data_IF_925614171877
#
_entry.id   IF_925614171877
#
_cell.length_a   1.000
_cell.length_b   1.000
_cell.length_c   1.000
_cell.angle_alpha   90.00
_cell.angle_beta   90.00
_cell.angle_gamma   90.00
#
_symmetry.space_group_name_H-M   'P 1'
#
loop_
_entity.id
_entity.type
_entity.pdbx_description
1 polymer ?
#
# COMPACT_ATOMS: atom_id res chain seq x y z
N UNK A 1 24.27 10.15 -3.92
CA UNK A 1 22.71 10.27 -2.50
C UNK A 1 23.41 11.04 -1.47
N UNK A 2 25.08 11.27 -1.24
CA UNK A 2 26.17 11.70 -0.28
C UNK A 2 25.63 12.89 0.06
N UNK A 3 24.35 13.84 0.01
CA UNK A 3 24.20 15.18 0.66
C UNK A 3 23.12 14.46 0.85
N UNK A 4 22.11 13.88 1.28
CA UNK A 4 21.12 13.23 2.00
C UNK A 4 21.66 13.21 3.55
N UNK A 5 20.75 14.42 4.54
CA UNK A 5 21.26 14.38 5.68
C UNK A 5 20.25 13.68 6.43
N UNK A 6 18.86 13.92 5.95
CA UNK A 6 17.97 13.58 6.45
C UNK A 6 16.85 12.66 5.68
N UNK A 7 16.73 11.40 6.21
CA UNK A 7 15.55 10.78 5.35
C UNK A 7 14.45 10.60 6.30
N UNK A 8 13.14 10.87 6.23
CA UNK A 8 12.03 10.52 6.77
C UNK A 8 11.14 9.28 6.14
N UNK A 9 10.49 8.62 6.87
CA UNK A 9 9.66 7.97 6.14
C UNK A 9 8.38 7.84 7.32
N UNK A 10 7.17 7.84 6.07
CA UNK A 10 5.96 7.56 6.95
C UNK A 10 4.68 6.65 6.22
N UNK A 11 3.73 6.99 7.00
CA UNK A 11 2.45 6.10 6.32
C UNK A 11 2.56 4.53 6.27
N UNK A 12 3.99 4.05 6.59
CA UNK A 12 3.53 2.69 6.66
C UNK A 12 4.56 2.14 8.08
N UNK A 13 3.96 1.04 8.52
CA UNK A 13 5.04 0.37 9.42
C UNK A 13 6.64 0.31 8.76
N UNK A 14 7.72 0.87 9.77
CA UNK A 14 8.88 0.81 9.28
C UNK A 14 9.42 -0.87 9.50
N UNK A 15 9.93 -1.40 8.86
CA UNK A 15 10.69 -2.46 8.90
C UNK A 15 12.53 -2.42 9.52
N UNK A 16 12.51 -3.53 10.45
CA UNK A 16 13.73 -2.95 11.10
C UNK A 16 15.11 -2.86 9.94
N UNK A 17 14.59 -4.10 9.21
CA UNK A 17 15.93 -4.35 7.85
C UNK A 17 15.98 -3.30 7.19
N UNK A 18 15.19 -2.35 6.35
CA UNK A 18 15.23 -0.79 6.04
C UNK A 18 15.95 -0.09 6.65
N UNK A 19 15.50 -0.07 8.01
CA UNK A 19 16.98 0.65 9.03
C UNK A 19 17.96 0.23 8.88
N UNK A 20 18.52 -1.27 9.17
CA UNK A 20 19.86 -1.46 8.75
C UNK A 20 20.64 -1.03 7.62
N UNK A 21 19.53 -1.44 6.05
CA UNK A 21 20.17 -1.07 4.88
C UNK A 21 20.47 0.64 4.93
N UNK A 22 19.37 1.18 4.95
CA UNK A 22 19.65 2.64 5.34
C UNK A 22 21.11 3.09 5.96
N UNK A 23 21.24 2.39 7.15
CA UNK A 23 22.40 3.08 7.66
C UNK A 23 23.42 2.50 7.03
N UNK A 24 23.15 1.33 6.38
CA UNK A 24 24.43 0.83 5.32
C UNK A 24 24.73 1.72 4.07
N UNK A 25 23.99 1.83 3.73
CA UNK A 25 24.07 2.78 2.71
C UNK A 25 23.90 4.39 2.74
N UNK A 26 23.87 4.32 3.19
CA UNK A 26 23.69 6.51 3.76
C UNK A 26 24.04 6.32 5.20
N UNK A 27 25.28 6.01 5.68
CA UNK A 27 25.66 6.08 7.02
C UNK A 27 25.50 7.27 7.61
N UNK A 28 25.61 8.80 6.88
CA UNK A 28 25.45 9.97 7.15
C UNK A 28 24.29 10.76 7.89
N UNK A 29 23.20 9.95 6.71
CA UNK A 29 22.07 10.11 7.17
C UNK A 29 21.51 10.12 8.23
N UNK A 30 20.52 10.60 8.65
CA UNK A 30 19.47 10.32 9.73
C UNK A 30 18.40 9.52 9.14
N UNK A 31 17.76 9.04 9.70
CA UNK A 31 16.43 8.33 9.17
C UNK A 31 15.17 8.23 10.43
N UNK A 32 14.21 9.19 9.94
CA UNK A 32 13.12 9.61 10.92
C UNK A 32 11.99 8.77 10.51
N UNK A 33 11.17 8.30 11.61
CA UNK A 33 9.86 6.88 11.51
C UNK A 33 9.18 8.28 11.70
N UNK A 34 7.75 8.99 11.15
CA UNK A 34 6.72 10.00 11.24
C UNK A 34 5.90 9.05 11.37
N UNK A 35 5.28 9.69 12.40
CA UNK A 35 3.33 8.73 12.08
C UNK A 35 2.41 10.07 12.46
N UNK A 36 1.75 10.09 11.74
CA UNK A 36 0.19 10.77 12.19
C UNK A 36 -1.03 10.60 11.17
N UNK A 37 -2.06 10.70 11.23
CA UNK A 37 -3.46 10.35 10.18
C UNK A 37 -3.24 11.82 10.05
N UNK A 38 -4.11 12.09 8.45
CA UNK A 38 -4.21 13.13 7.92
C UNK A 38 -5.30 14.18 9.04
N UNK A 39 -5.86 13.19 9.84
CA UNK A 39 -6.70 14.45 10.92
C UNK A 39 -5.98 15.08 11.85
N UNK A 40 -4.49 14.73 11.67
CA UNK A 40 -3.85 15.53 12.96
C UNK A 40 -2.71 16.42 12.14
N UNK A 41 -2.40 16.45 11.01
CA UNK A 41 -2.17 17.07 9.63
C UNK A 41 -0.96 16.41 9.74
N UNK A 42 -0.51 15.58 8.45
CA UNK A 42 0.29 15.07 8.22
C UNK A 42 1.15 14.08 8.93
N UNK A 43 2.06 14.61 10.40
CA UNK A 43 2.42 14.09 11.19
C UNK A 43 2.09 14.33 12.69
N UNK A 44 1.82 13.78 13.82
CA UNK A 44 1.59 13.99 15.25
C UNK A 44 2.50 13.48 15.64
N UNK A 45 3.73 12.11 15.60
CA UNK A 45 4.44 11.98 16.67
C UNK A 45 5.74 11.69 15.20
N UNK A 46 7.32 11.50 15.84
CA UNK A 46 8.60 11.16 15.32
C UNK A 46 9.40 10.53 15.87
N UNK A 47 9.97 9.50 15.67
CA UNK A 47 11.17 9.10 16.14
C UNK A 47 11.87 8.96 15.22
N UNK A 48 13.49 9.24 15.72
CA UNK A 48 14.61 9.10 14.94
C UNK A 48 14.85 8.18 15.54
N UNK A 49 15.67 6.94 14.58
CA UNK A 49 16.08 5.88 14.87
C UNK A 49 18.07 5.83 14.79
N UNK A 50 18.14 4.52 15.07
CA UNK A 50 19.40 4.78 15.04
C UNK A 50 20.01 3.30 14.43
N UNK A 51 21.73 3.11 14.59
CA UNK A 51 22.48 2.18 13.88
C UNK A 51 21.96 0.99 14.74
N UNK A 52 21.89 1.26 15.81
CA UNK A 52 21.76 0.30 16.63
C UNK A 52 20.16 -0.65 17.15
N UNK A 53 19.51 0.20 16.24
CA UNK A 53 17.96 -0.35 15.99
C UNK A 53 17.83 -1.76 16.91
N UNK A 54 17.27 -2.00 17.94
CA UNK A 54 16.99 -3.28 18.06
C UNK A 54 15.26 -3.46 18.71
N UNK A 55 14.64 -4.29 18.65
CA UNK A 55 13.43 -5.09 19.17
C UNK A 55 12.38 -5.31 17.61
N UNK A 56 11.57 -5.98 18.35
CA UNK A 56 10.74 -6.10 16.96
C UNK A 56 9.81 -5.27 15.79
N UNK A 57 9.40 -4.20 16.17
CA UNK A 57 9.30 -2.63 15.10
C UNK A 57 10.11 -1.95 15.59
N UNK A 58 9.94 -0.67 14.84
CA UNK A 58 10.07 0.52 15.16
C UNK A 58 9.24 1.08 15.77
N UNK A 59 9.72 2.27 16.64
CA UNK A 59 7.97 3.04 16.97
C UNK A 59 8.08 4.09 16.00
N UNK A 60 6.89 4.84 16.27
CA UNK A 60 6.55 6.25 16.13
C UNK A 60 6.74 7.02 16.78
N UNK A 61 7.93 7.07 17.82
CA UNK A 61 8.05 7.78 18.78
C UNK A 61 7.42 9.04 20.15
N UNK A 62 7.70 10.64 19.89
CA UNK A 62 6.93 11.00 20.54
C UNK A 62 6.33 11.80 19.83
N UNK A 63 5.25 12.29 20.83
CA UNK A 63 4.80 13.64 20.16
C UNK A 63 5.51 14.77 19.83
N UNK A 64 4.92 15.65 18.80
CA UNK A 64 5.65 16.68 18.09
C UNK A 64 5.14 17.65 18.70
N UNK A 65 5.81 18.92 19.21
CA UNK A 65 5.18 20.48 19.75
C UNK A 65 3.57 20.50 19.71
N UNK A 66 3.41 20.75 21.09
CA UNK A 66 1.71 21.45 20.68
C UNK A 66 0.84 19.84 20.23
N UNK A 67 1.82 18.59 20.44
CA UNK A 67 0.55 17.63 20.19
C UNK A 67 0.52 16.52 21.02
N UNK A 68 -0.06 15.72 21.61
CA UNK A 68 -0.15 14.75 22.54
C UNK A 68 -0.85 13.35 21.67
N UNK A 69 -0.02 12.52 22.84
CA UNK A 69 -0.70 11.16 22.50
C UNK A 69 -0.89 10.43 23.56
N UNK A 70 -2.01 9.45 23.12
CA UNK A 70 -2.71 8.91 24.35
C UNK A 70 -2.99 7.62 24.22
N UNK A 71 -2.12 6.20 24.85
CA UNK A 71 -2.79 5.45 24.73
C UNK A 71 -3.83 4.97 25.80
N UNK A 72 -5.40 4.44 25.41
CA UNK A 72 -6.44 5.01 26.45
C UNK A 72 -7.37 3.41 26.06
N UNK A 73 -7.96 3.04 27.10
CA UNK A 73 -8.66 1.52 27.51
C UNK A 73 -10.34 2.23 26.69
N UNK A 74 -11.31 1.90 26.75
CA UNK A 74 -12.41 1.36 26.58
C UNK A 74 -13.03 2.74 27.19
N UNK A 75 -12.75 2.83 27.97
CA UNK A 75 -13.55 4.31 28.88
C UNK A 75 -12.72 5.07 28.79
N UNK A 76 -12.15 5.57 27.72
CA UNK A 76 -11.28 6.97 27.85
C UNK A 76 -9.90 7.44 28.74
N UNK A 77 -9.66 5.90 29.83
CA UNK A 77 -8.27 6.10 30.53
C UNK A 77 -7.24 5.57 30.45
N UNK A 78 -6.02 6.54 30.39
CA UNK A 78 -4.87 6.27 30.19
C UNK A 78 -4.28 4.71 30.51
N UNK A 79 -4.11 3.82 29.62
CA UNK A 79 -3.21 2.34 30.25
C UNK A 79 -1.63 2.66 30.60
N UNK A 80 -1.55 1.59 31.15
CA UNK A 80 0.24 1.97 31.89
C UNK A 80 0.95 1.00 31.03
N UNK A 81 1.97 1.76 30.94
CA UNK A 81 3.16 1.68 29.95
C UNK A 81 3.44 0.32 30.11
N UNK A 82 3.31 -0.22 28.66
CA UNK A 82 3.65 -1.24 28.09
C UNK A 82 2.29 -2.17 27.73
N UNK A 83 1.46 -1.72 28.14
CA UNK A 83 -0.03 -1.98 28.28
C UNK A 83 -0.55 -1.66 26.80
N UNK A 84 -1.06 -2.57 25.66
CA UNK A 84 -1.70 -2.26 24.63
C UNK A 84 -3.02 -1.10 24.86
N UNK A 85 -3.43 -0.57 24.15
CA UNK A 85 -4.36 0.40 24.33
C UNK A 85 -4.74 0.97 22.68
N UNK A 86 -5.85 2.06 22.28
CA UNK A 86 -6.12 2.57 21.10
C UNK A 86 -5.37 3.75 21.22
N UNK A 87 -4.66 4.29 19.89
CA UNK A 87 -4.07 5.23 20.17
C UNK A 87 -4.97 6.78 19.91
N UNK A 88 -5.02 7.90 20.86
CA UNK A 88 -6.12 8.94 20.50
C UNK A 88 -4.18 9.82 20.15
N UNK A 89 -5.36 11.03 19.18
CA UNK A 89 -4.14 12.42 19.06
C UNK A 89 -5.07 13.81 20.12
N UNK A 90 -3.75 14.41 20.51
CA UNK A 90 -4.81 15.89 20.97
C UNK A 90 -4.19 16.82 20.87
N UNK A 91 -3.84 18.14 20.52
CA UNK A 91 -3.36 18.89 20.32
C UNK A 91 -3.77 20.26 19.49
N UNK A 92 -2.77 20.93 18.59
CA UNK A 92 -3.23 22.18 17.76
C UNK A 92 -3.23 21.53 16.44
N UNK A 93 -2.95 20.77 16.04
CA UNK A 93 -2.77 19.95 14.33
C UNK A 93 -4.19 19.38 14.04
N UNK A 94 -4.87 18.96 15.35
CA UNK A 94 -5.97 18.64 14.80
C UNK A 94 -7.02 19.16 13.96
N UNK A 95 -7.10 18.48 12.74
CA UNK A 95 -8.41 18.83 12.06
C UNK A 95 -9.66 19.56 12.27
N UNK A 96 -10.07 20.46 11.68
CA UNK A 96 -11.63 20.32 12.09
C UNK A 96 -12.69 19.59 11.46
N UNK A 97 -12.49 18.48 10.96
CA UNK A 97 -13.68 17.60 11.15
C UNK A 97 -13.74 17.26 9.62
N UNK A 98 -14.68 16.55 9.17
CA UNK A 98 -14.95 15.30 7.90
C UNK A 98 -15.51 16.60 7.19
N UNK A 99 -15.69 17.11 5.83
CA UNK A 99 -16.57 17.81 5.08
C UNK A 99 -17.98 16.99 4.78
N UNK A 100 -18.93 17.65 5.13
CA UNK A 100 -20.57 17.25 4.66
C UNK A 100 -20.43 15.78 6.08
N UNK A 101 -19.58 15.57 6.86
CA UNK A 101 -20.17 14.71 7.48
C UNK A 101 -19.55 14.69 9.09
N UNK A 102 -20.63 14.98 9.64
CA UNK A 102 -20.97 16.08 10.61
C UNK A 102 -20.96 14.46 12.17
N UNK A 103 -21.63 13.11 11.66
CA UNK A 103 -21.62 12.48 12.61
C UNK A 103 -20.07 11.71 12.78
N UNK A 104 -19.59 11.68 11.33
CA UNK A 104 -17.95 11.41 11.72
C UNK A 104 -16.95 11.79 12.21
N UNK A 105 -17.38 13.33 12.15
CA UNK A 105 -16.85 14.35 13.03
C UNK A 105 -17.12 14.08 14.56
N UNK A 106 -18.12 13.80 14.91
CA UNK A 106 -18.15 13.81 16.37
C UNK A 106 -17.71 12.26 16.49
N UNK A 107 -17.68 11.64 16.17
CA UNK A 107 -17.67 10.20 16.19
C UNK A 107 -15.93 9.81 16.45
N UNK A 108 -15.51 10.81 15.58
CA UNK A 108 -13.85 11.14 15.48
C UNK A 108 -12.73 11.48 15.98
N UNK A 109 -13.92 12.88 16.23
CA UNK A 109 -12.99 13.98 17.10
C UNK A 109 -13.93 13.86 18.64
N UNK A 110 -13.55 13.41 19.69
CA UNK A 110 -14.26 13.39 20.94
C UNK A 110 -13.67 14.49 21.50
N UNK A 111 -14.69 14.84 22.51
CA UNK A 111 -14.33 16.05 23.67
C UNK A 111 -13.85 15.22 24.95
N UNK A 112 -12.19 16.28 24.68
CA UNK A 112 -11.32 15.32 26.19
C UNK A 112 -12.07 15.02 27.52
N UNK A 113 -11.98 14.20 27.93
CA UNK A 113 -12.39 13.79 29.24
C UNK A 113 -11.84 14.68 30.65
N UNK A 114 -10.73 14.44 30.14
CA UNK A 114 -9.79 15.88 31.88
C UNK A 114 -9.34 17.05 30.92
N UNK A 115 -9.22 17.34 29.75
CA UNK A 115 -8.87 18.92 29.52
C UNK A 115 -10.35 19.58 28.99
N UNK A 116 -10.69 20.64 29.30
CA UNK A 116 -11.33 21.53 28.96
C UNK A 116 -11.33 21.98 27.90
N UNK A 117 -12.39 22.32 26.68
CA UNK A 117 -11.90 22.43 25.56
C UNK A 117 -11.39 22.39 24.61
N UNK A 118 -10.60 20.92 24.76
CA UNK A 118 -9.70 19.98 23.98
C UNK A 118 -10.36 18.86 23.85
N UNK A 119 -9.93 18.61 22.61
CA UNK A 119 -10.20 17.81 21.54
C UNK A 119 -9.36 16.59 21.35
N UNK A 120 -9.85 14.91 21.52
CA UNK A 120 -8.98 14.02 21.31
C UNK A 120 -9.52 13.54 19.74
N UNK A 121 -8.40 13.51 18.96
CA UNK A 121 -8.57 12.19 17.89
C UNK A 121 -9.08 11.05 17.97
N UNK A 122 -9.68 10.09 17.40
CA UNK A 122 -9.74 8.29 17.66
C UNK A 122 -8.77 7.99 16.87
N UNK A 123 -7.61 7.26 16.35
CA UNK A 123 -7.20 7.54 15.38
C UNK A 123 -7.70 5.72 14.84
N UNK A 124 -8.16 5.11 15.37
CA UNK A 124 -8.23 3.39 14.88
C UNK A 124 -7.01 2.97 15.08
N UNK A 125 -5.91 3.42 15.69
CA UNK A 125 -5.08 2.24 15.79
C UNK A 125 -4.72 1.84 17.19
N UNK A 126 -3.86 0.26 17.00
CA UNK A 126 -3.60 0.14 18.32
C UNK A 126 -2.11 0.65 18.56
N UNK A 127 -1.67 0.97 20.11
CA UNK A 127 -0.38 1.29 20.39
C UNK A 127 0.01 0.66 22.16
N UNK A 128 1.05 0.83 22.07
CA UNK A 128 1.36 0.74 23.30
C UNK A 128 2.87 2.02 23.85
N UNK A 129 3.01 2.47 25.38
CA UNK A 129 4.28 3.12 25.54
C UNK A 129 5.07 2.50 25.78
N UNK A 130 6.36 2.46 25.14
CA UNK A 130 7.36 2.14 25.57
C UNK A 130 7.91 2.65 26.82
N UNK A 131 8.97 1.75 27.98
CA UNK A 131 9.85 2.89 28.90
C UNK A 131 10.17 3.56 28.95
N UNK A 132 11.01 3.80 27.90
CA UNK A 132 11.75 5.08 27.28
C UNK A 132 10.70 6.38 26.67
N UNK A 133 9.33 6.34 26.80
CA UNK A 133 8.53 6.81 26.42
C UNK A 133 7.98 7.56 24.98
N UNK A 134 8.55 6.29 24.38
CA UNK A 134 8.22 5.76 22.77
C UNK A 134 7.34 5.45 22.63
N UNK A 135 5.89 5.45 21.71
CA UNK A 135 5.01 4.96 21.42
C UNK A 135 5.12 3.85 20.04
N UNK A 136 4.37 2.59 20.53
CA UNK A 136 5.01 1.28 19.57
C UNK A 136 3.32 1.31 18.66
N UNK A 137 3.32 0.94 17.45
CA UNK A 137 2.42 0.81 16.76
C UNK A 137 2.15 -0.75 16.51
N UNK A 138 0.89 -1.34 16.96
CA UNK A 138 0.69 -2.70 17.18
C UNK A 138 -0.42 -3.12 16.50
N UNK A 139 -0.74 -2.06 14.94
CA UNK A 139 -2.02 -2.47 14.39
C UNK A 139 -3.16 -1.58 14.46
N UNK A 140 -3.92 -2.00 13.50
CA UNK A 140 -5.58 -1.46 13.48
C UNK A 140 -6.17 -1.90 14.49
N UNK A 141 -7.42 -1.32 15.43
CA UNK A 141 -8.47 -1.98 15.78
C UNK A 141 -9.76 -2.36 14.56
N UNK A 142 -9.83 -1.15 13.74
CA UNK A 142 -10.92 -1.25 12.63
C UNK A 142 -10.28 -2.28 11.30
N UNK A 143 -11.34 -1.88 10.68
CA UNK A 143 -11.03 -2.73 9.20
C UNK A 143 -9.85 -2.57 8.00
N UNK A 144 -9.47 -1.21 8.58
CA UNK A 144 -8.94 -0.25 7.25
C UNK A 144 -7.30 -0.55 7.28
N UNK A 145 -6.76 -0.24 6.31
CA UNK A 145 -5.75 -1.15 5.68
C UNK A 145 -4.28 0.00 5.09
N UNK A 146 -3.42 -0.31 5.61
CA UNK A 146 -2.12 0.56 4.40
C UNK A 146 -1.70 -0.69 3.43
N UNK A 147 -1.52 -0.11 2.71
CA UNK A 147 -0.98 -0.71 0.97
C UNK A 147 0.11 0.40 0.40
N UNK A 148 1.21 0.36 0.26
CA UNK A 148 1.52 0.92 0.04
C UNK A 148 1.89 2.44 -0.52
N UNK A 149 1.70 2.56 1.09
CA UNK A 149 1.32 3.96 1.15
C UNK A 149 0.06 4.83 1.52
N UNK A 150 -1.17 3.92 0.56
CA UNK A 150 -2.65 3.92 0.77
C UNK A 150 -3.14 3.65 1.43
N UNK A 151 -3.83 4.78 2.07
CA UNK A 151 -4.78 4.22 3.32
C UNK A 151 -6.23 3.93 2.37
N UNK A 152 -6.20 2.74 3.24
CA UNK A 152 -7.89 1.86 2.11
C UNK A 152 -8.76 1.11 3.31
N UNK A 153 -10.04 1.84 2.69
CA UNK A 153 -11.04 1.37 3.69
C UNK A 153 -11.76 -0.07 3.05
N UNK A 154 -11.54 -0.75 3.81
CA UNK A 154 -11.84 -1.88 3.05
C UNK A 154 -13.19 -2.01 2.65
N UNK A 155 -14.15 -1.74 4.01
CA UNK A 155 -16.15 -1.37 3.74
C UNK A 155 -16.25 -0.30 2.38
N UNK A 156 -15.60 -0.04 2.07
CA UNK A 156 -15.57 0.88 0.72
C UNK A 156 -15.46 -0.04 -0.13
N UNK A 157 -14.55 -0.58 -0.62
CA UNK A 157 -14.23 -1.66 -1.54
C UNK A 157 -15.39 -2.48 -1.59
N UNK A 158 -15.72 -3.43 -0.51
CA UNK A 158 -16.62 -4.28 -0.09
C UNK A 158 -18.00 -3.66 -0.74
N UNK A 159 -18.53 -2.12 -0.13
CA UNK A 159 -19.35 -1.68 -0.57
C UNK A 159 -19.72 -1.64 -2.17
N UNK A 160 -18.93 -1.14 -2.80
CA UNK A 160 -18.66 -0.95 -4.48
C UNK A 160 -18.77 -2.90 -5.00
N UNK A 161 -18.17 -3.70 -4.31
CA UNK A 161 -18.19 -5.23 -4.80
C UNK A 161 -19.65 -5.76 -4.54
N UNK A 162 -20.09 -5.21 -3.56
CA UNK A 162 -21.98 -6.10 -2.88
C UNK A 162 -22.86 -4.59 -4.01
N UNK A 163 -22.00 -4.19 -4.70
CA UNK A 163 -23.26 -3.19 -5.42
C UNK A 163 -23.15 -3.42 -6.62
N UNK A 164 -22.59 -4.62 -7.00
CA UNK A 164 -21.90 -4.76 -8.73
C UNK A 164 -23.06 -5.82 -8.73
N UNK A 165 -23.80 -5.79 -10.03
CA UNK A 165 -24.87 -7.32 -10.60
C UNK A 165 -24.41 -8.74 -10.33
N UNK A 166 -25.54 -9.43 -9.63
CA UNK A 166 -25.80 -10.64 -9.44
C UNK A 166 -24.65 -10.86 -7.84
N UNK A 167 -24.10 -10.31 -6.96
CA UNK A 167 -23.56 -10.28 -5.96
C UNK A 167 -24.30 -9.96 -5.14
N UNK A 168 -24.39 -10.99 -3.83
CA UNK A 168 -24.72 -11.57 -2.68
C UNK A 168 -24.58 -10.41 -1.55
N UNK A 169 -23.31 -10.72 -1.52
CA UNK A 169 -22.19 -10.45 -0.23
C UNK A 169 -21.09 -10.58 -0.84
N UNK A 170 -19.92 -9.37 -0.32
CA UNK A 170 -18.85 -9.12 -0.38
C UNK A 170 -18.12 -8.99 0.42
N UNK A 171 -16.69 -9.44 0.57
CA UNK A 171 -16.05 -9.39 1.64
C UNK A 171 -14.39 -8.67 1.06
N UNK A 172 -13.45 -8.21 1.37
CA UNK A 172 -11.84 -7.67 1.21
C UNK A 172 -10.89 -7.89 2.47
N UNK A 173 -9.96 -8.41 2.03
CA UNK A 173 -9.03 -8.81 2.49
C UNK A 173 -7.41 -7.91 2.13
N UNK A 174 -6.90 -7.35 2.57
CA UNK A 174 -5.59 -7.36 2.64
C UNK A 174 -4.93 -8.63 2.76
N UNK A 175 -4.44 -9.19 1.87
CA UNK A 175 -3.42 -10.58 2.15
C UNK A 175 -2.08 -10.55 1.86
N UNK A 176 -1.22 -11.39 2.93
CA UNK A 176 0.16 -11.09 2.96
C UNK A 176 0.72 -12.48 3.05
N UNK A 177 0.79 -13.04 2.03
CA UNK A 177 0.72 -14.70 1.90
C UNK A 177 2.89 -14.60 2.03
N UNK A 178 3.49 -13.51 1.32
CA UNK A 178 4.90 -13.69 1.40
C UNK A 178 4.51 -11.98 2.06
N UNK A 179 6.36 -11.50 2.44
CA UNK A 179 7.08 -10.21 2.68
C UNK A 179 6.62 -9.45 1.92
N UNK A 180 7.20 -9.50 0.40
CA UNK A 180 6.69 -8.90 -0.51
C UNK A 180 5.43 -8.85 -1.45
N UNK A 181 4.56 -9.53 -0.65
CA UNK A 181 3.26 -9.63 -1.69
C UNK A 181 2.14 -9.11 -1.20
N UNK A 182 1.80 -8.03 -0.41
CA UNK A 182 0.61 -7.35 0.04
C UNK A 182 -0.04 -7.57 -1.19
N UNK A 183 -1.26 -7.69 -1.08
CA UNK A 183 -2.37 -7.57 -2.34
C UNK A 183 -3.42 -7.62 -1.72
N UNK A 184 -4.64 -6.70 -2.18
CA UNK A 184 -6.45 -6.90 -2.03
C UNK A 184 -6.54 -7.61 -2.33
N UNK A 185 -7.60 -9.06 -1.94
CA UNK A 185 -8.18 -9.95 -2.55
C UNK A 185 -9.98 -9.83 -1.71
N UNK A 186 -10.53 -9.68 -3.31
CA UNK A 186 -12.02 -9.28 -3.47
C UNK A 186 -12.53 -11.31 -3.14
N UNK A 187 -13.30 -11.16 -2.16
CA UNK A 187 -14.64 -12.30 -2.34
C UNK A 187 -15.82 -11.86 -2.48
N UNK A 188 -16.41 -13.10 -3.57
CA UNK A 188 -18.14 -12.34 -3.44
C UNK A 188 -18.61 -13.93 -3.90
N UNK A 189 -19.95 -13.44 -3.05
CA UNK A 189 -21.19 -14.66 -3.42
C UNK A 189 -21.79 -13.60 -3.86
N UNK A 190 -22.65 -15.01 -4.70
CA UNK A 190 -24.02 -14.57 -5.75
C UNK A 190 -24.77 -15.39 -6.77
N UNK A 191 -25.08 -15.35 -7.86
CA UNK A 191 -25.65 -16.76 -8.57
C UNK A 191 -24.28 -16.97 -8.92
N UNK A 192 -24.77 -18.30 -9.49
CA UNK A 192 -23.83 -19.53 -9.54
C UNK A 192 -22.98 -18.94 -10.86
N UNK A 193 -24.25 -18.29 -12.13
CA UNK A 193 -23.03 -17.26 -13.32
C UNK A 193 -22.43 -16.87 -12.91
N UNK A 194 -22.04 -15.89 -11.99
CA UNK A 194 -21.10 -14.88 -11.68
C UNK A 194 -19.88 -15.16 -11.49
N UNK A 195 -19.83 -16.97 -11.23
CA UNK A 195 -18.24 -17.58 -11.13
C UNK A 195 -17.76 -17.36 -12.81
N UNK A 196 -18.58 -16.96 -13.79
CA UNK A 196 -18.26 -17.08 -14.73
C UNK A 196 -18.36 -15.55 -15.35
N UNK A 197 -18.41 -14.50 -14.66
CA UNK A 197 -18.50 -12.92 -14.90
C UNK A 197 -17.72 -12.34 -13.96
N UNK A 198 -16.77 -12.54 -13.37
CA UNK A 198 -15.73 -12.25 -12.52
C UNK A 198 -15.11 -11.01 -12.85
N UNK A 199 -14.34 -11.06 -14.46
CA UNK A 199 -14.07 -9.96 -15.31
C UNK A 199 -15.20 -8.95 -15.25
N UNK A 200 -16.38 -9.01 -15.67
CA UNK A 200 -17.10 -8.10 -15.34
C UNK A 200 -17.61 -7.47 -14.35
N UNK A 201 -17.35 -8.12 -13.01
CA UNK A 201 -17.49 -7.62 -11.75
C UNK A 201 -16.17 -6.62 -11.35
N UNK A 202 -15.14 -7.18 -12.06
CA UNK A 202 -13.86 -6.10 -11.97
C UNK A 202 -13.90 -5.15 -13.02
N UNK A 203 -14.33 -5.25 -13.75
CA UNK A 203 -14.46 -4.10 -14.88
C UNK A 203 -15.96 -2.60 -14.15
N UNK A 204 -16.96 -3.66 -13.75
CA UNK A 204 -17.63 -2.78 -12.48
C UNK A 204 -16.80 -1.82 -11.72
N UNK A 205 -15.97 -2.55 -10.50
CA UNK A 205 -14.76 -1.90 -9.79
C UNK A 205 -14.01 -0.62 -10.05
N UNK A 206 -13.34 -1.37 -11.56
CA UNK A 206 -12.15 -0.34 -12.16
C UNK A 206 -13.15 1.33 -12.55
N UNK A 207 -14.56 0.98 -12.72
CA UNK A 207 -14.70 2.09 -12.98
C UNK A 207 -15.67 2.72 -11.98
N UNK A 208 -15.28 2.61 -10.82
CA UNK A 208 -15.19 3.65 -9.81
C UNK A 208 -14.54 4.10 -8.47
N UNK A 209 -13.55 2.84 -8.29
CA UNK A 209 -13.17 3.05 -7.24
C UNK A 209 -11.44 3.18 -8.08
N UNK A 210 -10.59 4.26 -7.36
CA UNK A 210 -8.90 4.25 -7.69
C UNK A 210 -8.45 3.04 -7.73
N UNK A 211 -7.28 2.88 -8.84
CA UNK A 211 -6.53 1.95 -9.07
C UNK A 211 -6.03 0.72 -7.93
N UNK A 212 -5.73 1.68 -6.67
CA UNK A 212 -4.97 1.36 -6.02
C UNK A 212 -5.83 0.20 -4.59
N UNK A 213 -7.17 1.08 -4.87
CA UNK A 213 -8.54 -0.04 -3.68
C UNK A 213 -8.89 -1.12 -4.27
N UNK A 214 -8.60 -1.33 -6.56
CA UNK A 214 -9.26 -2.20 -6.88
C UNK A 214 -8.26 -3.30 -6.53
N UNK A 215 -9.18 -4.59 -5.63
CA UNK A 215 -9.00 -6.39 -5.50
C UNK A 215 -7.96 -6.45 -7.15
N UNK A 216 -6.33 -7.01 -6.89
CA UNK A 216 -5.94 -7.98 -7.38
C UNK A 216 -6.21 -8.71 -7.92
N UNK A 217 -7.38 -9.71 -7.20
CA UNK A 217 -7.99 -10.56 -7.69
C UNK A 217 -9.49 -10.83 -6.73
N UNK A 218 -10.00 -11.10 -7.62
CA UNK A 218 -11.61 -11.53 -7.32
C UNK A 218 -12.14 -13.17 -7.06
N UNK A 219 -12.51 -13.67 -6.17
CA UNK A 219 -12.58 -15.00 -6.08
C UNK A 219 -14.29 -15.14 -5.65
N UNK A 220 -15.03 -15.89 -6.52
CA UNK A 220 -15.95 -16.25 -6.49
C UNK A 220 -16.24 -17.45 -5.10
N UNK A 221 -16.99 -17.13 -3.99
CA UNK A 221 -16.96 -18.42 -3.04
C UNK A 221 -18.47 -19.05 -3.37
N UNK A 222 -18.74 -20.51 -2.58
CA UNK A 222 -19.79 -20.74 -2.48
C UNK A 222 -20.63 -20.37 -1.32
N UNK A 223 -20.15 -20.08 -0.56
CA UNK A 223 -20.64 -19.22 0.68
C UNK A 223 -19.50 -18.45 1.86
N UNK A 224 -20.05 -17.23 1.81
CA UNK A 224 -19.16 -16.79 2.91
C UNK A 224 -18.80 -17.14 4.13
N UNK A 225 -17.98 -17.80 4.82
CA UNK A 225 -17.45 -18.11 6.13
C UNK A 225 -18.02 -17.14 7.60
N UNK A 226 -18.81 -17.80 8.04
CA UNK A 226 -19.25 -16.77 9.08
C UNK A 226 -18.58 -16.96 10.47
N UNK A 227 -18.03 -16.03 11.70
CA UNK A 227 -18.25 -16.50 13.36
C UNK A 227 -19.31 -17.26 13.51
N UNK A 228 -18.96 -17.74 14.73
CA UNK A 228 -20.23 -17.54 15.78
C UNK A 228 -21.49 -16.71 15.98
N UNK A 229 -20.85 -15.45 15.89
CA UNK A 229 -21.70 -14.47 15.86
C UNK A 229 -22.51 -13.94 15.07
N UNK A 230 -22.51 -14.29 13.91
CA UNK A 230 -22.75 -14.34 12.05
C UNK A 230 -22.61 -13.26 11.47
N UNK A 231 -21.09 -12.51 12.13
CA UNK A 231 -20.36 -11.70 11.13
C UNK A 231 -19.21 -12.52 10.08
N UNK A 232 -18.41 -12.07 9.35
CA UNK A 232 -17.97 -12.66 8.19
C UNK A 232 -16.61 -13.06 9.23
N UNK A 233 -16.46 -14.43 8.52
CA UNK A 233 -14.66 -14.71 9.68
C UNK A 233 -13.86 -15.01 8.49
N UNK A 234 -12.91 -13.74 8.69
CA UNK A 234 -12.09 -13.55 7.03
C UNK A 234 -11.09 -14.09 6.77
N UNK A 235 -10.49 -14.64 8.23
CA UNK A 235 -9.48 -15.89 8.56
C UNK A 235 -10.03 -17.19 8.63
N UNK A 236 -10.94 -16.90 7.66
CA UNK A 236 -11.28 -18.36 7.53
C UNK A 236 -11.35 -18.33 5.64
N UNK A 237 -11.18 -16.93 4.90
CA UNK A 237 -11.28 -16.86 3.82
C UNK A 237 -10.10 -18.03 2.48
N UNK A 238 -10.72 -18.61 1.93
CA UNK A 238 -9.75 -19.52 1.15
C UNK A 238 -8.43 -18.90 0.39
N UNK A 239 -7.69 -19.65 -0.24
CA UNK A 239 -6.40 -19.01 -0.75
C UNK A 239 -6.78 -18.61 -2.27
N UNK A 240 -6.67 -17.31 -2.87
CA UNK A 240 -6.86 -17.23 -4.10
C UNK A 240 -6.41 -18.48 -5.15
N UNK A 241 -4.89 -19.42 -5.18
CA UNK A 241 -3.97 -20.17 -5.01
C UNK A 241 -4.96 -21.73 -5.33
N UNK A 242 -5.44 -21.65 -3.94
CA UNK A 242 -6.28 -23.12 -3.99
C UNK A 242 -7.77 -23.06 -4.60
N UNK A 243 -8.33 -21.91 -4.85
CA UNK A 243 -9.37 -22.20 -5.83
C UNK A 243 -8.97 -21.59 -7.32
N UNK A 244 -7.89 -21.16 -7.54
CA UNK A 244 -7.46 -20.95 -9.13
C UNK A 244 -7.03 -22.10 -9.71
N UNK A 245 -6.42 -22.89 -8.51
CA UNK A 245 -5.81 -24.34 -8.63
C UNK A 245 -6.30 -25.24 -9.75
N UNK A 246 -7.25 -24.80 -10.89
CA UNK A 246 -7.75 -25.02 -11.90
C UNK A 246 -6.81 -24.21 -13.30
N UNK A 247 -5.54 -24.08 -13.32
CA UNK A 247 -5.18 -23.84 -14.30
C UNK A 247 -5.53 -24.23 -16.01
N UNK A 248 -6.41 -23.57 -16.39
CA UNK A 248 -6.86 -23.65 -17.68
C UNK A 248 -5.36 -23.96 -18.05
N UNK A 249 -5.00 -24.37 -19.27
CA UNK A 249 -3.85 -25.24 -19.89
C UNK A 249 -3.14 -23.90 -20.00
N UNK A 250 -2.32 -23.24 -19.29
CA UNK A 250 -1.62 -22.29 -19.52
C UNK A 250 -0.73 -21.55 -20.83
N UNK A 251 -0.67 -21.11 -21.75
CA UNK A 251 -0.66 -20.97 -22.93
C UNK A 251 1.18 -20.28 -22.54
N UNK A 252 2.10 -21.10 -22.55
CA UNK A 252 3.32 -21.10 -22.79
C UNK A 252 3.99 -19.91 -23.90
N UNK A 253 4.88 -19.15 -23.73
CA UNK A 253 5.61 -18.15 -24.94
C UNK A 253 5.60 -19.06 -25.78
N UNK A 254 5.41 -18.23 -26.98
CA UNK A 254 5.10 -18.55 -28.33
C UNK A 254 6.58 -17.99 -29.31
N UNK A 255 7.22 -17.07 -28.85
CA UNK A 255 8.17 -16.51 -29.77
C UNK A 255 9.36 -15.48 -28.99
N UNK A 256 10.29 -15.49 -28.90
CA UNK A 256 11.57 -15.30 -28.39
C UNK A 256 11.12 -13.45 -27.67
N UNK A 257 10.16 -12.91 -28.06
CA UNK A 257 10.04 -11.33 -27.55
C UNK A 257 9.17 -12.05 -26.18
N UNK A 258 8.13 -13.01 -26.24
CA UNK A 258 7.11 -13.54 -24.56
C UNK A 258 8.20 -14.01 -24.18
N UNK A 259 9.21 -14.63 -24.33
CA UNK A 259 10.06 -16.16 -23.13
C UNK A 259 10.82 -14.48 -22.93
N UNK A 260 11.41 -13.87 -23.40
CA UNK A 260 12.25 -12.77 -22.44
C UNK A 260 11.83 -12.24 -21.80
N UNK A 261 10.04 -11.67 -21.95
CA UNK A 261 9.12 -11.36 -20.98
C UNK A 261 8.76 -12.75 -19.96
N UNK A 262 8.51 -13.21 -19.91
CA UNK A 262 8.52 -14.45 -19.15
C UNK A 262 9.33 -14.42 -17.93
N UNK A 263 10.53 -14.75 -18.42
CA UNK A 263 12.07 -14.47 -17.45
C UNK A 263 11.82 -13.64 -17.05
N UNK A 264 12.11 -11.98 -17.13
CA UNK A 264 11.70 -10.85 -16.57
C UNK A 264 10.75 -10.69 -15.80
N UNK A 265 9.52 -11.39 -16.09
CA UNK A 265 8.46 -11.64 -15.31
C UNK A 265 8.86 -12.35 -13.47
N UNK A 266 9.72 -13.06 -14.28
CA UNK A 266 10.13 -14.53 -13.50
C UNK A 266 11.01 -13.65 -11.89
N UNK A 267 11.91 -13.20 -12.57
CA UNK A 267 13.03 -12.56 -12.05
C UNK A 267 12.62 -11.30 -11.08
N UNK A 268 11.41 -10.83 -11.36
CA UNK A 268 10.90 -9.50 -10.65
C UNK A 268 9.57 -9.76 -9.62
N UNK A 269 9.06 -10.72 -10.14
CA UNK A 269 7.63 -11.34 -9.46
C UNK A 269 7.82 -12.52 -8.31
N UNK A 270 8.99 -13.34 -8.36
CA UNK A 270 9.37 -14.53 -7.74
C UNK A 270 8.45 -15.47 -8.03
N UNK A 271 7.59 -15.08 -8.75
CA UNK A 271 6.33 -16.34 -9.40
C UNK A 271 6.94 -17.46 -10.50
N UNK A 272 6.41 -18.74 -10.23
CA UNK A 272 7.29 -20.11 -11.29
C UNK A 272 5.90 -19.74 -12.62
N UNK A 273 6.59 -19.24 -14.01
CA UNK A 273 6.04 -19.81 -14.73
C UNK A 273 4.59 -18.97 -15.04
N UNK A 274 4.65 -17.75 -15.49
CA UNK A 274 3.25 -17.19 -15.86
C UNK A 274 3.20 -17.49 -17.47
N UNK A 275 1.67 -17.87 -17.37
CA UNK A 275 1.05 -18.03 -18.79
C UNK A 275 1.14 -16.42 -19.53
N UNK A 276 1.07 -16.48 -21.07
CA UNK A 276 1.19 -15.83 -21.58
C UNK A 276 0.20 -14.47 -21.67
N UNK A 277 -0.95 -14.63 -20.99
CA UNK A 277 -2.40 -14.12 -21.13
C UNK A 277 -2.65 -13.80 -19.25
N UNK A 278 -1.53 -14.17 -18.15
CA UNK A 278 -1.56 -13.86 -17.05
C UNK A 278 -1.49 -12.59 -16.70
N UNK A 279 -2.25 -11.98 -16.05
CA UNK A 279 -2.09 -10.57 -15.32
C UNK A 279 -1.06 -10.35 -14.31
N UNK A 280 -0.47 -9.11 -14.85
CA UNK A 280 0.57 -8.93 -13.93
C UNK A 280 0.44 -8.50 -12.51
N UNK A 281 -0.36 -7.57 -12.46
CA UNK A 281 -1.58 -7.64 -10.78
C UNK A 281 -2.01 -8.49 -10.58
N UNK A 282 -2.49 -9.53 -10.94
CA UNK A 282 -2.99 -10.78 -10.49
C UNK A 282 -2.05 -11.89 -9.46
N UNK A 283 -0.85 -11.16 -10.72
CA UNK A 283 0.64 -12.33 -10.05
C UNK A 283 1.75 -11.79 -9.12
N UNK A 284 0.74 -10.83 -8.19
CA UNK A 284 0.94 -10.13 -7.29
C UNK A 284 2.17 -8.99 -7.55
N UNK A 285 1.82 -8.82 -8.67
CA UNK A 285 2.79 -7.75 -9.58
C UNK A 285 1.84 -6.05 -9.39
N UNK A 286 2.78 -5.16 -8.76
CA UNK A 286 2.54 -3.70 -8.02
C UNK A 286 3.61 -2.18 -9.31
N UNK A 287 3.22 -1.23 -9.19
CA UNK A 287 3.76 -0.24 -9.43
C UNK A 287 5.24 -0.11 -9.28
N UNK A 288 5.89 -0.15 -8.35
CA UNK A 288 7.41 -0.37 -8.29
C UNK A 288 7.62 -1.57 -8.60
N UNK A 289 6.97 -2.87 -8.69
CA UNK A 289 7.84 -4.40 -9.47
C UNK A 289 7.30 -3.85 -11.12
N UNK A 290 6.45 -2.93 -11.82
CA UNK A 290 6.31 -2.56 -13.18
C UNK A 290 7.24 -1.60 -13.31
N UNK A 291 7.73 -0.42 -12.38
CA UNK A 291 8.83 0.22 -12.83
C UNK A 291 10.19 -0.39 -12.97
N UNK A 292 10.54 -1.44 -12.11
CA UNK A 292 11.39 -2.24 -12.26
C UNK A 292 11.70 -2.89 -13.96
N UNK A 293 10.28 -3.52 -14.09
CA UNK A 293 10.43 -4.46 -15.00
C UNK A 293 10.66 -3.73 -16.34
N UNK A 294 9.72 -2.45 -16.08
CA UNK A 294 9.99 -1.59 -17.40
C UNK A 294 11.57 -1.13 -17.54
N UNK A 295 12.49 -0.86 -16.49
CA UNK A 295 13.48 -0.31 -16.33
C UNK A 295 14.83 -1.64 -17.27
N UNK A 296 14.03 -2.80 -16.75
CA UNK A 296 14.69 -4.24 -17.42
C UNK A 296 14.41 -4.35 -18.86
N UNK A 297 13.10 -4.29 -18.93
CA UNK A 297 12.44 -4.24 -20.31
C UNK A 297 12.79 -3.30 -21.35
N UNK A 298 13.86 -1.79 -20.70
CA UNK A 298 14.31 -1.42 -21.81
C UNK A 298 15.82 -1.80 -22.02
N UNK A 299 16.48 -2.16 -21.28
CA UNK A 299 17.59 -3.08 -21.34
C UNK A 299 17.65 -4.60 -22.05
N UNK A 300 16.75 -5.01 -22.03
CA UNK A 300 16.71 -6.22 -23.28
C UNK A 300 16.25 -5.78 -24.18
N UNK A 301 15.40 -4.92 -24.64
CA UNK A 301 14.36 -5.24 -25.91
C UNK A 301 15.33 -3.49 -26.82
N UNK A 302 15.74 -2.46 -25.89
CA UNK A 302 16.22 -1.54 -26.54
C UNK A 302 14.70 -0.40 -26.62
N UNK A 303 14.00 -0.73 -25.86
CA UNK A 303 12.82 0.05 -26.30
C UNK A 303 12.04 0.52 -25.21
N UNK A 304 11.64 1.54 -25.09
CA UNK A 304 10.67 2.71 -23.93
C UNK A 304 9.46 2.38 -23.88
N UNK A 305 8.95 1.07 -22.90
CA UNK A 305 7.49 1.14 -22.81
C UNK A 305 6.73 2.29 -21.82
N UNK A 306 6.09 2.92 -22.05
CA UNK A 306 5.67 3.77 -20.95
C UNK A 306 4.80 3.36 -19.92
N UNK A 307 5.10 4.02 -19.07
CA UNK A 307 4.99 2.80 -17.59
C UNK A 307 2.90 3.08 -17.25
N UNK A 308 2.21 3.89 -18.34
CA UNK A 308 0.86 3.77 -18.73
C UNK A 308 0.86 2.78 -19.23
N UNK A 309 1.23 2.35 -20.77
CA UNK A 309 1.15 0.87 -21.69
C UNK A 309 0.91 0.26 -21.00
N UNK A 310 1.86 -0.01 -20.04
CA UNK A 310 2.18 -1.31 -18.99
C UNK A 310 0.83 -1.39 -17.83
N UNK A 311 0.51 -0.51 -17.54
CA UNK A 311 -0.98 -0.65 -16.44
C UNK A 311 -2.06 -0.66 -18.06
N UNK A 312 -2.26 -0.79 -18.87
CA UNK A 312 -3.10 -0.84 -20.16
C UNK A 312 -3.03 -1.93 -20.49
N UNK A 313 -2.51 -2.53 -20.82
CA UNK A 313 -1.61 -3.90 -21.08
C UNK A 313 -0.81 -5.12 -19.95
N UNK A 314 -1.09 -5.06 -18.87
CA UNK A 314 -0.66 -6.05 -17.55
C UNK A 314 -0.38 -7.41 -18.21
N UNK A 315 -0.29 -7.88 -19.66
CA UNK A 315 -0.25 -9.25 -19.93
C UNK A 315 1.20 -9.63 -20.65
N UNK A 316 1.64 -10.61 -20.75
CA UNK A 316 2.80 -10.63 -21.59
C UNK A 316 2.29 -10.44 -22.83
N UNK A 317 2.11 -11.08 -23.20
CA UNK A 317 1.46 -10.85 -24.87
C UNK A 317 0.47 -9.72 -25.12
N UNK A 318 -0.05 -8.73 -24.37
CA UNK A 318 0.05 -7.10 -24.49
C UNK A 318 0.87 -6.35 -24.36
N UNK A 319 2.27 -7.15 -23.69
CA UNK A 319 3.59 -6.29 -23.63
C UNK A 319 4.24 -6.68 -24.90
N UNK A 320 4.29 -7.79 -25.51
CA UNK A 320 4.93 -7.78 -26.29
C UNK A 320 4.64 -7.71 -27.81
N UNK A 321 3.57 -7.67 -27.65
CA UNK A 321 3.08 -6.38 -29.02
C UNK A 321 3.12 -5.25 -28.69
N UNK A 322 3.37 -4.19 -27.44
CA UNK A 322 3.77 -3.25 -27.28
C UNK A 322 5.32 -3.32 -28.02
N UNK A 323 5.99 -4.10 -27.14
CA UNK A 323 7.93 -4.41 -27.81
C UNK A 323 7.70 -4.14 -29.10
N UNK A 324 7.30 -5.24 -29.95
CA UNK A 324 7.22 -5.76 -31.13
C UNK A 324 6.71 -4.17 -32.13
N UNK A 325 5.64 -3.46 -31.93
CA UNK A 325 5.23 -2.17 -32.75
C UNK A 325 6.43 -1.13 -31.90
N UNK A 326 6.68 -1.10 -31.04
CA UNK A 326 8.38 -0.12 -30.72
C UNK A 326 9.23 -0.47 -31.24
N UNK A 327 9.34 -1.55 -31.41
CA UNK A 327 11.16 -1.92 -32.32
C UNK A 327 10.62 -1.79 -34.06
N UNK A 328 9.60 -1.86 -34.47
CA UNK A 328 9.14 -1.59 -35.82
C UNK A 328 9.11 0.32 -36.10
N UNK A 329 8.71 0.80 -35.63
CA UNK A 329 8.88 2.39 -35.30
C UNK A 329 10.28 2.78 -34.90
N UNK A 330 10.96 3.90 -35.75
CA UNK A 330 11.67 4.64 -35.61
C UNK A 330 11.88 4.90 -34.19
N UNK A 331 10.99 4.83 -33.06
CA UNK A 331 11.15 5.44 -31.95
C UNK A 331 11.94 4.20 -31.25
N UNK A 332 13.26 4.36 -31.44
CA UNK A 332 13.99 3.92 -30.17
C UNK A 332 14.26 4.98 -29.29
N UNK A 333 14.51 3.84 -28.18
CA UNK A 333 14.37 4.50 -26.62
C UNK A 333 15.00 5.66 -26.55
N UNK A 334 14.24 6.76 -26.12
CA UNK A 334 15.28 7.88 -25.93
C UNK A 334 16.46 7.81 -25.21
N UNK A 335 17.29 7.80 -25.44
CA UNK A 335 18.84 8.12 -24.34
C UNK A 335 18.49 8.75 -23.14
N UNK A 336 18.01 8.11 -22.12
CA UNK A 336 18.09 8.88 -20.72
C UNK A 336 19.16 9.31 -20.77
N UNK A 337 19.94 10.28 -20.34
CA UNK A 337 21.56 10.80 -20.52
C UNK A 337 21.83 9.96 -19.01
N UNK A 338 23.06 9.44 -18.74
CA UNK A 338 22.70 8.99 -17.15
C UNK A 338 22.92 10.14 -16.34
N UNK A 339 22.85 9.47 -15.38
CA UNK A 339 22.55 10.69 -14.37
C UNK A 339 23.74 10.76 -13.71
N UNK A 340 24.67 12.29 -14.28
CA UNK A 340 26.00 12.97 -14.41
C UNK A 340 26.02 13.48 -12.70
N UNK A 341 26.73 13.68 -12.45
CA UNK A 341 27.46 13.99 -10.60
C UNK A 341 27.50 16.15 -11.52
N UNK A 342 26.86 16.36 -10.78
CA UNK A 342 26.82 17.79 -11.06
C UNK A 342 27.60 18.72 -9.72
N UNK A 343 28.87 19.79 -10.15
CA UNK A 343 29.31 20.52 -9.14
C UNK A 343 28.02 21.03 -7.97
N UNK A 344 28.47 21.57 -7.03
CA UNK A 344 28.20 22.03 -5.85
C UNK A 344 28.49 23.62 -6.00
N UNK A 345 28.98 24.20 -6.42
CA UNK A 345 29.73 25.49 -6.41
C UNK A 345 28.70 27.01 -6.37
N UNK A 346 27.71 25.90 -7.47
CA UNK A 346 26.70 27.05 -8.06
C UNK A 346 25.29 26.67 -7.98
N UNK A 347 24.27 27.48 -7.69
CA UNK A 347 22.96 27.18 -7.19
C UNK A 347 22.44 26.06 -8.32
N UNK A 348 22.08 24.95 -7.19
CA UNK A 348 21.15 23.81 -8.10
C UNK A 348 19.96 24.10 -8.52
N UNK A 349 19.63 23.54 -9.76
CA UNK A 349 18.27 23.68 -10.62
C UNK A 349 17.07 22.93 -9.57
N UNK A 350 16.65 23.43 -9.07
CA UNK A 350 15.09 22.64 -8.07
C UNK A 350 14.43 22.24 -9.15
N UNK A 351 14.22 20.48 -8.53
CA UNK A 351 12.99 20.13 -9.42
C UNK A 351 11.77 20.83 -9.67
N UNK A 352 10.81 20.42 -10.29
CA UNK A 352 9.81 20.84 -10.72
C UNK A 352 8.99 20.40 -9.09
N UNK A 353 9.11 19.35 -8.10
CA UNK A 353 8.42 19.36 -6.98
C UNK A 353 8.94 20.04 -5.88
N UNK A 354 10.17 20.53 -6.18
CA UNK A 354 10.39 21.50 -5.57
C UNK A 354 10.32 23.07 -5.88
N UNK A 355 10.50 23.60 -6.62
CA UNK A 355 9.37 24.64 -7.38
C UNK A 355 8.30 24.52 -6.61
N UNK A 356 7.46 23.91 -6.51
CA UNK A 356 6.07 23.85 -6.17
C UNK A 356 5.69 23.64 -4.78
N UNK A 357 6.94 23.74 -3.92
CA UNK A 357 7.16 24.31 -2.60
C UNK A 357 7.05 25.03 -2.05
N UNK A 358 7.33 26.61 -3.05
CA UNK A 358 7.50 27.69 -2.87
C UNK A 358 6.67 28.64 -3.72
N UNK A 359 5.83 27.68 -4.24
CA UNK A 359 4.50 28.44 -5.20
C UNK A 359 3.16 28.20 -4.36
#
# INVERSE_FOLDING_TARGET
MESLRIVITAGESLPLELVRSHYQLLPHATLYNEYGPTEATVWCSVYQTTREESGARVPIGKPINNMQLYVLDAYLEPVPIGVPGELYVAGDCLARGYINQPWLTQERFLAHPHVADARLYRTGDRARYREDGNVEFLGRVDQQVKLRGYRIELGEVEYVLSNAPGVYQAAVLLRQDKPEQQRLVGYVTGQPELKAMLDQIRSYVVARLPQYMVPSVILWVESMPLTAAGKINRSALPVPEEITGQAAARIAPRNQVEEALAELWKSVLGVPDAGIHDNFFERGGHSLLATQLVSRMREVFDVEVPLRVFFERPTIVGLAEEVTHLRRGELKASKIPPIVQVPRDQPLPLSYSQQRMWL
#
